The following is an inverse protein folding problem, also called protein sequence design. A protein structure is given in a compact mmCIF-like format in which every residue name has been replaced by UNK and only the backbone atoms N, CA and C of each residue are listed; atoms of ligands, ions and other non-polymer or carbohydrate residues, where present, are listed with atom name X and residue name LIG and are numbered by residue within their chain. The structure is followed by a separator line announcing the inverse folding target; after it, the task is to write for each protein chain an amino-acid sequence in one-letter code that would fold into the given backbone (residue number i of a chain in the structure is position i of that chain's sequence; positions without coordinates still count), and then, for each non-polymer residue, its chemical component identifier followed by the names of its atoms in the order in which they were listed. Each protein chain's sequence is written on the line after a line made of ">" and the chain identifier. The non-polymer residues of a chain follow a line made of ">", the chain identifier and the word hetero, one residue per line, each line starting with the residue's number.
data_IF_671770778998
#
_entry.id   IF_671770778998
#
_cell.length_a   1.000
_cell.length_b   1.000
_cell.length_c   1.000
_cell.angle_alpha   90.00
_cell.angle_beta   90.00
_cell.angle_gamma   90.00
#
_symmetry.space_group_name_H-M   'P 1'
#
loop_
_entity.id
_entity.type
_entity.pdbx_description
1 polymer ?
#
# COMPACT_ATOMS: atom_id res chain seq x y z
N UNK A 1 -37.65 63.86 -20.09
CA UNK A 1 -37.37 63.28 -18.29
C UNK A 1 -37.88 62.09 -18.30
N UNK A 2 -39.14 62.00 -18.86
CA UNK A 2 -39.39 60.16 -18.15
C UNK A 2 -38.98 59.26 -18.95
N UNK A 3 -38.56 59.33 -20.12
CA UNK A 3 -37.41 58.54 -20.82
C UNK A 3 -36.30 58.23 -20.75
N UNK A 4 -35.38 59.21 -20.20
CA UNK A 4 -34.48 58.82 -19.39
C UNK A 4 -34.78 58.00 -18.30
N UNK A 5 -35.47 58.62 -17.33
CA UNK A 5 -35.85 57.30 -15.93
C UNK A 5 -36.34 55.78 -16.32
N UNK A 6 -37.13 55.92 -16.96
CA UNK A 6 -36.80 54.85 -18.00
C UNK A 6 -35.30 53.63 -18.68
N UNK A 7 -35.03 54.36 -19.29
CA UNK A 7 -33.23 54.27 -19.28
C UNK A 7 -32.75 54.08 -18.67
N UNK A 8 -32.72 54.64 -17.31
CA UNK A 8 -31.83 54.12 -16.18
C UNK A 8 -32.00 53.13 -15.45
N UNK A 9 -33.61 52.94 -15.04
CA UNK A 9 -34.54 51.93 -14.45
C UNK A 9 -33.70 50.38 -15.36
N UNK A 10 -34.13 50.50 -16.67
CA UNK A 10 -33.36 49.00 -17.32
C UNK A 10 -32.07 49.05 -17.49
N UNK A 11 -31.57 49.79 -17.31
CA UNK A 11 -29.62 49.85 -17.06
C UNK A 11 -29.59 49.38 -15.71
N UNK A 12 -30.11 50.09 -14.88
CA UNK A 12 -29.95 49.37 -13.46
C UNK A 12 -30.32 47.54 -13.22
N UNK A 13 -31.27 47.36 -14.00
CA UNK A 13 -31.96 46.27 -13.58
C UNK A 13 -31.10 45.22 -14.19
N UNK A 14 -30.43 45.83 -15.57
CA UNK A 14 -29.15 44.73 -16.45
C UNK A 14 -28.06 44.57 -15.66
N UNK A 15 -27.88 45.71 -14.79
CA UNK A 15 -26.76 45.40 -14.20
C UNK A 15 -26.85 44.14 -12.63
N UNK A 16 -28.36 44.29 -12.39
CA UNK A 16 -28.45 43.02 -11.34
C UNK A 16 -28.48 41.87 -12.01
N UNK A 17 -28.45 41.92 -13.36
CA UNK A 17 -28.32 40.62 -13.76
C UNK A 17 -27.52 40.13 -14.24
N UNK A 18 -26.53 40.46 -14.09
CA UNK A 18 -24.80 40.05 -14.35
C UNK A 18 -23.88 39.83 -13.09
N UNK A 19 -24.75 39.75 -11.96
CA UNK A 19 -24.69 39.07 -10.58
C UNK A 19 -24.04 37.76 -10.76
N UNK A 20 -24.26 37.20 -11.68
CA UNK A 20 -24.16 35.52 -11.73
C UNK A 20 -22.48 35.15 -11.70
N UNK A 21 -21.90 34.54 -10.72
CA UNK A 21 -20.17 33.94 -10.74
C UNK A 21 -20.12 32.82 -12.16
N UNK A 22 -19.18 33.12 -13.03
CA UNK A 22 -19.18 32.98 -14.28
C UNK A 22 -17.99 31.79 -14.15
N UNK A 23 -17.54 31.64 -13.19
CA UNK A 23 -16.31 30.56 -12.88
C UNK A 23 -16.24 29.80 -12.24
N UNK A 24 -16.89 28.85 -12.18
CA UNK A 24 -17.54 27.57 -11.15
C UNK A 24 -16.54 26.82 -10.58
N UNK A 25 -15.35 27.11 -10.89
CA UNK A 25 -13.96 26.39 -10.86
C UNK A 25 -13.45 27.14 -9.55
N UNK A 26 -13.66 28.69 -9.13
CA UNK A 26 -13.30 29.47 -8.10
C UNK A 26 -14.27 29.46 -7.43
N UNK A 27 -13.90 29.53 -5.74
CA UNK A 27 -15.11 30.06 -4.98
C UNK A 27 -15.70 31.17 -5.31
N UNK A 28 -16.54 31.65 -4.77
CA UNK A 28 -17.49 33.09 -4.99
C UNK A 28 -16.53 33.98 -3.78
N UNK A 29 -16.35 35.23 -3.77
CA UNK A 29 -15.98 36.41 -3.11
C UNK A 29 -16.93 36.08 -1.81
N UNK A 30 -16.41 35.95 -0.70
CA UNK A 30 -17.17 36.19 0.88
C UNK A 30 -16.81 37.05 1.22
N UNK A 31 -17.85 38.31 2.32
CA UNK A 31 -18.04 38.92 2.88
C UNK A 31 -16.84 38.70 4.27
N UNK A 32 -16.30 39.45 4.19
CA UNK A 32 -14.78 39.38 5.66
C UNK A 32 -14.30 38.00 5.24
N UNK A 33 -13.31 37.91 4.34
CA UNK A 33 -12.78 35.84 4.22
C UNK A 33 -11.96 35.87 5.06
N UNK A 34 -11.63 36.29 6.73
CA UNK A 34 -10.82 36.14 7.16
C UNK A 34 -10.67 34.52 7.43
N UNK A 35 -9.24 34.01 7.37
CA UNK A 35 -9.11 32.76 7.87
C UNK A 35 -9.81 31.47 6.09
N UNK A 36 -10.16 32.22 5.79
CA UNK A 36 -10.66 31.65 4.14
C UNK A 36 -10.05 30.78 3.48
N UNK A 37 -8.56 31.89 3.09
CA UNK A 37 -7.04 31.14 2.86
C UNK A 37 -6.51 30.95 3.88
N UNK A 38 -5.62 29.96 4.41
CA UNK A 38 -4.62 29.11 4.93
C UNK A 38 -3.42 30.19 4.62
N UNK A 39 -2.86 31.20 6.20
CA UNK A 39 -1.48 31.66 5.84
C UNK A 39 -0.81 30.53 5.58
N UNK A 40 -0.77 30.10 6.48
CA UNK A 40 0.49 28.55 6.27
C UNK A 40 0.02 27.86 5.13
N UNK A 41 1.00 27.03 4.41
CA UNK A 41 0.94 26.27 2.97
C UNK A 41 0.40 24.57 3.53
N UNK A 42 -0.39 24.26 2.62
CA UNK A 42 -1.27 23.05 2.73
C UNK A 42 -0.17 21.83 2.11
N UNK A 43 -0.35 20.85 2.78
CA UNK A 43 0.73 19.93 2.40
C UNK A 43 0.57 19.73 1.30
N UNK A 44 0.07 19.44 0.34
CA UNK A 44 0.21 19.56 -1.25
C UNK A 44 0.21 20.65 -2.47
N UNK A 45 0.26 21.72 -1.21
CA UNK A 45 0.17 23.02 -2.38
C UNK A 45 1.22 23.58 -2.74
N UNK A 46 1.35 24.39 -3.68
CA UNK A 46 2.40 25.25 -4.37
C UNK A 46 3.14 25.74 -2.85
N UNK A 47 4.30 25.68 -3.10
CA UNK A 47 5.25 26.68 -2.21
C UNK A 47 6.82 27.07 -2.54
N UNK A 48 6.40 28.58 -3.07
CA UNK A 48 7.31 29.36 -4.00
C UNK A 48 9.39 29.25 -3.27
N UNK A 49 9.49 28.79 -1.66
CA UNK A 49 9.93 28.77 -0.82
C UNK A 49 10.95 27.26 -1.62
N UNK A 50 10.67 26.72 -1.80
CA UNK A 50 11.15 25.58 -2.30
C UNK A 50 11.57 25.74 -4.11
N UNK A 51 13.09 24.76 -4.24
CA UNK A 51 13.12 25.13 -5.91
C UNK A 51 12.18 24.01 -6.71
N UNK A 52 11.55 22.86 -5.82
CA UNK A 52 10.65 22.06 -6.69
C UNK A 52 9.01 22.83 -6.79
N UNK A 53 9.17 23.66 -5.93
CA UNK A 53 7.56 24.20 -5.75
C UNK A 53 6.95 23.71 -5.01
N UNK A 54 6.90 22.52 -4.08
CA UNK A 54 6.84 21.63 -3.20
C UNK A 54 6.56 21.79 -2.00
N UNK A 55 5.54 21.98 -1.46
CA UNK A 55 5.25 21.91 -0.08
C UNK A 55 5.77 20.27 0.84
N UNK A 56 5.07 19.78 0.61
CA UNK A 56 5.31 18.23 0.84
C UNK A 56 6.85 18.06 0.14
N UNK A 57 8.27 17.94 1.09
CA UNK A 57 9.41 17.69 0.51
C UNK A 57 9.94 16.24 0.77
N UNK A 58 10.36 15.62 -0.44
CA UNK A 58 10.91 14.17 -0.06
C UNK A 58 12.11 14.34 1.07
N UNK A 59 11.82 13.24 1.90
CA UNK A 59 12.94 12.67 3.19
C UNK A 59 14.51 12.88 2.60
N UNK A 60 15.07 13.66 3.79
CA UNK A 60 16.82 13.48 3.07
C UNK A 60 17.32 12.27 3.08
N UNK A 61 18.21 12.17 1.95
CA UNK A 61 18.44 10.74 1.44
C UNK A 61 19.58 10.11 2.77
N UNK A 62 19.14 8.92 3.01
CA UNK A 62 20.18 7.99 3.93
C UNK A 62 19.09 8.38 5.16
N UNK A 63 17.91 8.75 5.57
CA UNK A 63 16.82 8.85 6.41
C UNK A 63 16.16 8.06 6.60
N UNK A 64 15.57 7.35 7.66
CA UNK A 64 14.80 6.40 7.89
C UNK A 64 13.76 7.35 8.74
N UNK A 65 12.36 6.99 8.23
CA UNK A 65 11.06 7.38 8.75
C UNK A 65 10.82 6.83 9.94
N UNK A 66 10.47 7.61 11.10
CA UNK A 66 10.04 6.55 12.36
C UNK A 66 9.27 5.72 11.88
N UNK A 67 8.89 4.59 12.71
CA UNK A 67 8.22 3.19 12.44
C UNK A 67 8.42 2.55 11.32
N UNK A 68 9.50 2.99 10.11
CA UNK A 68 9.85 2.01 9.16
C UNK A 68 10.68 1.08 9.75
N UNK A 69 10.80 -0.16 8.88
CA UNK A 69 12.09 -0.61 9.30
C UNK A 69 12.79 -1.34 8.11
N UNK A 70 13.92 -1.12 8.09
CA UNK A 70 14.79 -1.00 6.36
C UNK A 70 14.49 -2.30 6.16
N UNK A 71 14.30 -3.03 5.16
CA UNK A 71 14.09 -4.12 4.27
C UNK A 71 15.21 -4.27 3.28
N UNK A 72 16.22 -5.16 3.28
CA UNK A 72 17.47 -5.45 3.08
C UNK A 72 17.34 -5.89 1.30
N UNK A 73 16.35 -6.62 0.92
CA UNK A 73 16.25 -7.71 -0.13
C UNK A 73 15.37 -6.86 -1.15
N UNK A 74 15.85 -6.83 -2.17
CA UNK A 74 15.41 -5.47 -3.15
C UNK A 74 14.04 -6.44 -3.95
N UNK A 75 13.38 -5.46 -4.55
CA UNK A 75 12.01 -5.62 -5.68
C UNK A 75 12.77 -6.35 -6.71
N UNK A 76 13.37 -7.70 -6.76
CA UNK A 76 13.30 -8.42 -7.73
C UNK A 76 13.56 -9.62 -7.56
N UNK A 77 13.71 -11.09 -8.62
CA UNK A 77 13.33 -12.57 -8.82
C UNK A 77 14.37 -12.62 -7.57
N UNK A 78 15.76 -11.96 -7.66
CA UNK A 78 16.70 -12.59 -6.69
C UNK A 78 16.74 -12.34 -5.78
N UNK A 79 16.37 -11.08 -5.35
CA UNK A 79 15.84 -10.92 -3.92
C UNK A 79 14.72 -11.80 -3.18
N UNK A 80 13.22 -12.34 -4.15
CA UNK A 80 12.41 -13.04 -3.29
C UNK A 80 13.39 -14.18 -3.31
N UNK A 81 14.04 -15.05 -3.78
CA UNK A 81 14.59 -16.24 -3.72
C UNK A 81 15.60 -15.99 -2.54
N UNK A 82 16.35 -14.89 -2.48
CA UNK A 82 17.46 -14.57 -1.24
C UNK A 82 16.23 -14.89 0.17
N UNK A 83 15.47 -13.74 0.11
CA UNK A 83 14.06 -13.92 1.02
C UNK A 83 13.38 -15.07 1.54
N UNK A 84 13.00 -16.03 0.32
CA UNK A 84 12.53 -17.54 0.39
C UNK A 84 13.32 -18.42 1.64
N UNK A 85 15.15 -18.07 1.31
CA UNK A 85 15.97 -18.79 1.75
C UNK A 85 16.48 -18.69 3.07
N UNK A 86 16.69 -17.26 3.36
CA UNK A 86 17.19 -16.73 3.73
C UNK A 86 16.54 -15.88 5.42
N UNK A 87 15.25 -15.00 4.64
CA UNK A 87 14.79 -14.58 5.95
C UNK A 87 13.44 -15.06 6.49
N UNK A 88 14.12 -14.97 7.98
CA UNK A 88 13.48 -15.36 9.07
C UNK A 88 12.58 -14.44 9.54
N UNK A 89 11.04 -15.09 10.17
CA UNK A 89 10.18 -14.19 10.73
C UNK A 89 11.35 -13.94 12.08
N UNK A 90 10.93 -12.44 12.62
CA UNK A 90 11.61 -12.13 13.91
C UNK A 90 10.60 -12.50 14.83
N UNK A 91 9.38 -12.70 14.76
CA UNK A 91 8.28 -13.03 15.75
C UNK A 91 8.08 -14.21 16.27
N UNK A 92 7.76 -14.89 17.37
CA UNK A 92 7.78 -16.19 18.18
C UNK A 92 6.50 -16.29 17.62
N UNK A 93 6.43 -17.38 17.41
CA UNK A 93 4.99 -18.28 17.34
C UNK A 93 3.91 -18.43 18.81
N UNK A 94 3.36 -17.57 18.43
CA UNK A 94 2.55 -17.88 20.54
C UNK A 94 1.11 -17.31 19.74
N UNK A 95 0.10 -17.37 20.72
CA UNK A 95 -1.04 -17.19 20.13
C UNK A 95 -2.06 -16.31 19.63
N UNK A 96 -1.58 -15.35 20.38
CA UNK A 96 -1.79 -14.09 20.02
C UNK A 96 -1.31 -13.49 18.57
N UNK A 97 0.47 -13.61 18.45
CA UNK A 97 0.56 -13.18 16.94
C UNK A 97 -0.35 -14.00 15.76
N UNK A 98 -0.78 -15.09 16.60
CA UNK A 98 -1.44 -16.40 15.18
C UNK A 98 -3.06 -15.33 15.09
N UNK A 99 -3.43 -15.37 16.35
CA UNK A 99 -4.81 -14.61 16.09
C UNK A 99 -4.64 -13.37 15.57
N UNK A 100 -3.90 -12.14 15.73
CA UNK A 100 -3.88 -11.12 15.37
C UNK A 100 -3.33 -11.65 13.66
N UNK A 101 -2.49 -12.36 12.88
CA UNK A 101 -2.32 -12.65 12.07
C UNK A 101 -3.46 -12.86 11.13
N UNK A 102 -4.21 -14.49 12.05
CA UNK A 102 -5.78 -14.45 10.69
C UNK A 102 -7.09 -13.04 10.90
N UNK A 103 -6.58 -12.34 12.00
CA UNK A 103 -7.40 -10.95 11.81
C UNK A 103 -6.79 -10.59 10.61
N UNK A 104 -5.93 -10.01 10.24
CA UNK A 104 -5.47 -9.15 9.41
C UNK A 104 -5.58 -10.00 7.86
N UNK A 105 -4.94 -11.13 7.59
CA UNK A 105 -5.58 -12.42 7.01
C UNK A 105 -7.17 -12.32 6.37
N UNK A 106 -7.85 -12.18 7.76
CA UNK A 106 -9.39 -11.56 7.09
C UNK A 106 -9.58 -10.81 6.63
N UNK A 107 -9.13 -9.28 7.16
CA UNK A 107 -9.47 -8.29 6.23
C UNK A 107 -8.61 -7.95 5.04
N UNK A 108 -7.49 -8.66 4.96
CA UNK A 108 -6.86 -7.97 3.73
C UNK A 108 -6.96 -8.47 2.53
N UNK A 109 -6.55 -10.15 2.94
CA UNK A 109 -6.06 -11.12 1.98
C UNK A 109 -7.17 -12.30 1.80
N UNK A 110 -8.36 -12.61 2.22
CA UNK A 110 -9.48 -13.71 1.83
C UNK A 110 -10.05 -13.15 0.73
N UNK A 111 -10.46 -12.15 0.39
CA UNK A 111 -11.05 -11.58 -1.00
C UNK A 111 -10.20 -12.69 -1.81
N UNK A 112 -8.83 -12.81 -2.27
CA UNK A 112 -8.55 -13.33 -3.43
C UNK A 112 -8.02 -14.15 -2.99
N UNK A 113 -7.26 -14.83 -1.58
CA UNK A 113 -6.81 -16.30 -1.48
C UNK A 113 -7.85 -17.16 -0.46
N UNK A 114 -9.36 -17.03 -0.32
CA UNK A 114 -10.00 -17.48 -0.27
C UNK A 114 -9.72 -17.70 1.76
N UNK A 115 -10.97 -18.71 2.37
CA UNK A 115 -10.70 -18.83 3.80
C UNK A 115 -10.23 -19.97 4.08
N UNK A 116 -9.48 -20.55 2.96
CA UNK A 116 -8.54 -22.07 2.85
C UNK A 116 -7.08 -22.01 2.45
N UNK A 117 -7.09 -20.24 2.10
CA UNK A 117 -6.20 -20.18 1.17
C UNK A 117 -5.82 -20.87 -0.53
N UNK A 118 -6.69 -21.73 -0.71
CA UNK A 118 -7.17 -22.02 -1.72
C UNK A 118 -6.98 -21.42 -3.14
N UNK A 119 -6.67 -20.12 -3.08
CA UNK A 119 -7.00 -19.00 -4.25
C UNK A 119 -8.63 -18.88 -5.02
N UNK A 120 -9.20 -19.24 -3.71
CA UNK A 120 -10.63 -19.19 -4.40
C UNK A 120 -11.48 -18.24 -3.84
N UNK A 121 -11.33 -16.81 -3.08
CA UNK A 121 -11.93 -15.94 -2.27
C UNK A 121 -12.82 -15.30 -3.80
N UNK A 122 -13.81 -14.35 -3.19
CA UNK A 122 -15.43 -14.36 -3.76
C UNK A 122 -14.44 -13.08 -4.95
N UNK A 123 -13.43 -12.38 -5.23
CA UNK A 123 -13.09 -11.82 -6.35
C UNK A 123 -12.63 -13.29 -7.26
N UNK A 124 -12.18 -13.75 -6.74
CA UNK A 124 -11.63 -15.23 -8.01
C UNK A 124 -12.75 -15.50 -8.78
N UNK A 125 -13.66 -16.15 -7.50
CA UNK A 125 -14.96 -16.77 -7.90
C UNK A 125 -15.90 -15.59 -8.84
N UNK A 126 -15.76 -14.33 -9.03
CA UNK A 126 -16.44 -13.52 -9.91
C UNK A 126 -15.71 -13.43 -10.90
N UNK A 127 -14.64 -13.62 -11.33
CA UNK A 127 -13.59 -13.41 -12.43
C UNK A 127 -12.52 -12.11 -12.53
N UNK A 128 -13.04 -11.49 -11.47
CA UNK A 128 -12.07 -9.85 -10.94
C UNK A 128 -10.73 -10.02 -11.11
N UNK A 129 -10.11 -11.28 -10.22
CA UNK A 129 -8.49 -11.87 -10.30
C UNK A 129 -8.50 -13.12 -10.88
N UNK A 130 -7.40 -13.52 -11.58
CA UNK A 130 -7.21 -14.53 -12.10
C UNK A 130 -5.84 -15.06 -11.73
N UNK A 131 -5.32 -16.36 -11.55
CA UNK A 131 -4.21 -16.94 -11.23
C UNK A 131 -3.74 -16.86 -10.27
N UNK A 132 -4.52 -16.41 -9.06
CA UNK A 132 -4.36 -16.79 -7.36
C UNK A 132 -4.00 -18.32 -6.58
N UNK A 133 -2.78 -18.33 -6.45
CA UNK A 133 -2.33 -19.94 -6.69
C UNK A 133 -2.98 -19.91 -5.27
N UNK A 134 -3.09 -21.60 -5.31
CA UNK A 134 -3.25 -22.35 -3.66
C UNK A 134 -1.77 -22.29 -3.23
N UNK A 135 -2.00 -22.06 -1.84
CA UNK A 135 -0.97 -21.92 -0.91
C UNK A 135 -0.04 -22.89 -0.62
N UNK A 136 -1.05 -24.61 -0.85
CA UNK A 136 -0.41 -25.63 -0.61
C UNK A 136 0.68 -26.34 -1.95
N UNK A 137 0.48 -25.73 -3.04
CA UNK A 137 0.88 -26.16 -4.37
C UNK A 137 2.15 -25.35 -4.87
N UNK A 138 2.56 -24.62 -3.60
CA UNK A 138 3.99 -23.36 -4.10
C UNK A 138 5.04 -23.98 -2.65
N UNK A 139 6.34 -23.86 -2.98
CA UNK A 139 7.21 -23.68 -2.10
C UNK A 139 7.39 -22.13 -1.66
N UNK A 140 6.71 -21.93 -0.57
CA UNK A 140 6.74 -20.38 0.40
C UNK A 140 7.36 -20.77 1.75
N UNK A 141 7.46 -19.77 2.05
CA UNK A 141 8.42 -19.72 3.43
C UNK A 141 7.67 -18.65 3.86
N UNK A 142 8.00 -18.07 5.53
CA UNK A 142 7.31 -16.49 5.88
C UNK A 142 7.99 -15.76 5.12
N UNK A 143 9.88 -15.68 5.18
CA UNK A 143 10.54 -15.24 4.20
C UNK A 143 10.19 -14.08 3.17
N UNK A 144 9.78 -15.26 2.12
CA UNK A 144 9.24 -14.95 0.72
C UNK A 144 7.36 -14.41 0.64
N UNK A 145 6.62 -14.85 1.78
CA UNK A 145 5.36 -14.53 2.15
C UNK A 145 5.58 -12.85 2.69
N UNK A 146 6.59 -12.33 3.14
CA UNK A 146 6.84 -11.25 3.46
C UNK A 146 7.11 -10.54 2.59
N UNK A 147 7.83 -10.69 1.73
CA UNK A 147 8.52 -10.10 0.59
C UNK A 147 7.39 -10.29 -0.75
N UNK A 148 6.29 -11.44 -0.49
CA UNK A 148 5.45 -10.75 -1.54
C UNK A 148 4.36 -9.95 -1.00
N UNK A 149 4.01 -9.91 0.75
CA UNK A 149 3.19 -9.16 1.13
C UNK A 149 3.78 -7.37 0.96
N UNK A 150 5.37 -7.17 1.19
CA UNK A 150 6.23 -5.88 1.35
C UNK A 150 6.10 -5.36 -0.51
N UNK A 151 6.38 -5.75 -1.51
CA UNK A 151 6.39 -5.40 -2.78
C UNK A 151 5.15 -5.95 -3.83
N UNK A 152 4.25 -6.88 -3.32
CA UNK A 152 3.35 -7.48 -4.52
C UNK A 152 4.22 -8.70 -5.71
N UNK A 153 3.42 -9.07 -6.25
CA UNK A 153 3.73 -10.41 -7.15
C UNK A 153 3.10 -10.06 -8.16
N UNK A 154 3.18 -10.32 -9.72
CA UNK A 154 2.28 -10.35 -10.72
C UNK A 154 0.97 -9.45 -10.32
N UNK A 155 -0.21 -10.01 -10.55
CA UNK A 155 -1.21 -9.06 -10.19
C UNK A 155 -1.59 -8.77 -8.63
N UNK A 156 -0.55 -9.40 -7.42
CA UNK A 156 -0.90 -8.94 -6.49
C UNK A 156 -0.10 -7.57 -6.08
N UNK A 157 -0.97 -6.23 -5.41
CA UNK A 157 -0.67 -5.17 -5.67
C UNK A 157 0.56 -5.35 -4.07
N UNK A 158 1.21 -4.35 -3.60
CA UNK A 158 2.13 -3.96 -2.17
C UNK A 158 0.88 -3.97 -1.36
N UNK A 159 1.21 -4.55 0.01
CA UNK A 159 0.41 -4.25 0.96
C UNK A 159 1.08 -4.06 2.11
N UNK A 160 2.45 -2.97 1.50
CA UNK A 160 3.08 -2.29 2.95
C UNK A 160 2.97 -1.08 3.13
N UNK A 161 1.73 -0.33 2.83
CA UNK A 161 1.16 0.86 3.32
C UNK A 161 0.06 0.01 4.14
N UNK A 162 -0.65 -1.01 3.84
CA UNK A 162 -1.91 -1.17 4.65
C UNK A 162 -1.50 -1.84 6.36
N UNK A 163 -0.12 -2.74 5.84
CA UNK A 163 0.52 -3.49 7.13
C UNK A 163 1.35 -2.79 7.56
N UNK A 164 1.37 -2.75 8.91
CA UNK A 164 2.70 -2.46 9.82
C UNK A 164 3.51 -3.66 9.51
N UNK A 165 5.16 -3.57 9.60
CA UNK A 165 5.96 -4.94 9.47
C UNK A 165 5.69 -6.02 10.26
N UNK A 166 5.36 -5.51 11.48
CA UNK A 166 5.01 -6.83 12.44
C UNK A 166 3.85 -7.84 12.06
N UNK A 167 2.97 -6.40 11.61
CA UNK A 167 1.65 -7.86 11.11
C UNK A 167 1.63 -8.27 10.05
N UNK A 168 2.45 -8.25 8.59
CA UNK A 168 3.12 -8.53 7.63
C UNK A 168 3.83 -10.14 8.04
N UNK A 169 4.71 -9.97 9.00
CA UNK A 169 5.26 -11.37 9.78
C UNK A 169 3.89 -11.87 10.43
N UNK A 170 3.17 -11.52 11.38
CA UNK A 170 2.20 -12.07 11.75
C UNK A 170 1.31 -13.13 10.58
N UNK A 171 0.83 -12.03 9.52
CA UNK A 171 0.11 -12.56 8.34
C UNK A 171 1.06 -13.75 7.86
N UNK A 172 2.17 -13.67 7.59
CA UNK A 172 2.78 -14.87 7.09
C UNK A 172 2.86 -16.19 8.02
N UNK A 173 3.01 -16.29 9.33
CA UNK A 173 3.25 -16.89 10.01
C UNK A 173 1.57 -17.75 10.56
N UNK A 174 0.74 -17.16 10.17
CA UNK A 174 -0.68 -17.68 10.49
C UNK A 174 -0.96 -18.62 8.94
N UNK A 175 -0.05 -17.71 7.87
CA UNK A 175 -0.30 -18.73 6.12
C UNK A 175 0.10 -19.59 6.47
N UNK A 176 1.85 -19.93 7.30
CA UNK A 176 2.06 -21.17 6.98
C UNK A 176 1.80 -22.05 8.20
N UNK A 177 1.21 -21.57 9.04
CA UNK A 177 0.57 -22.54 10.63
C UNK A 177 -0.54 -22.39 9.59
N UNK A 178 -1.11 -22.11 9.50
CA UNK A 178 -2.68 -22.65 8.73
C UNK A 178 -2.84 -23.43 7.54
N UNK A 179 -2.04 -23.22 6.52
CA UNK A 179 -2.22 -24.06 5.65
C UNK A 179 -1.37 -24.63 4.66
N UNK A 180 0.10 -24.68 5.55
CA UNK A 180 1.55 -25.54 5.02
C UNK A 180 1.56 -26.20 6.28
N UNK A 181 0.90 -26.24 7.61
CA UNK A 181 1.06 -27.20 8.32
C UNK A 181 1.48 -28.76 8.19
N UNK A 182 0.97 -29.32 7.20
CA UNK A 182 1.25 -30.72 6.35
C UNK A 182 2.18 -30.06 5.96
N UNK A 183 3.68 -29.42 5.35
CA UNK A 183 4.19 -29.40 4.68
C UNK A 183 5.76 -29.05 4.95
N UNK A 184 5.57 -29.01 6.20
CA UNK A 184 6.99 -28.97 7.28
C UNK A 184 7.43 -29.93 8.14
N UNK A 185 7.88 -30.28 7.03
CA UNK A 185 9.22 -31.68 7.45
C UNK A 185 10.18 -30.98 7.32
N UNK A 186 11.38 -31.03 8.16
CA UNK A 186 12.69 -29.69 7.90
C UNK A 186 12.98 -30.21 6.70
N UNK A 187 13.62 -29.64 6.19
CA UNK A 187 14.22 -29.52 5.10
C UNK A 187 15.85 -29.72 5.31
N UNK A 188 16.33 -31.49 5.88
CA UNK A 188 17.50 -31.49 6.10
C UNK A 188 18.45 -31.05 5.37
N UNK A 189 19.72 -30.10 6.09
CA UNK A 189 20.63 -29.35 5.47
C UNK A 189 21.20 -30.83 4.30
N UNK A 190 21.14 -30.36 2.66
CA UNK A 190 21.99 -31.56 1.84
C UNK A 190 23.19 -30.86 2.43
N UNK A 191 23.75 -32.02 2.77
CA UNK A 191 25.02 -32.40 2.86
C UNK A 191 26.23 -32.11 1.73
N UNK A 192 26.53 -30.76 1.72
CA UNK A 192 27.73 -30.54 0.63
C UNK A 192 29.06 -31.33 1.12
N UNK A 193 29.16 -32.77 0.82
CA UNK A 193 30.37 -33.54 0.41
C UNK A 193 30.56 -33.86 -0.42
N UNK A 194 31.21 -33.21 -1.43
CA UNK A 194 31.63 -33.46 -2.96
C UNK A 194 33.37 -33.79 -2.39
N UNK A 195 33.74 -34.97 -2.12
CA UNK A 195 34.73 -35.25 -2.12
C UNK A 195 35.49 -34.74 -3.61
N UNK A 196 36.55 -33.83 -3.72
CA UNK A 196 37.23 -34.25 -4.68
C UNK A 196 38.25 -35.62 -4.32
N UNK A 197 38.10 -36.60 -5.27
CA UNK A 197 39.29 -37.67 -5.75
C UNK A 197 40.40 -37.22 -6.81
N UNK A 198 41.39 -36.79 -6.36
CA UNK A 198 42.63 -36.45 -7.06
C UNK A 198 42.92 -37.57 -7.47
N UNK A 199 43.29 -38.00 -8.69
CA UNK A 199 44.32 -38.79 -9.19
C UNK A 199 44.68 -38.80 -10.65
N UNK A 200 45.92 -38.54 -10.58
CA UNK A 200 47.24 -38.67 -11.45
C UNK A 200 47.13 -37.78 -12.83
#
# INVERSE_FOLDING_TARGET
>A
MKNILKITIALAFLFTLSSCWLDKTKPNYQYMPDMYKSVGYDTYSVNPNFSDGRTSQPPVEGTIARGKVPYDYPDTTEGYNEALLNLKNPLEANEANLANGKAMYTIYCISCHGTAGAGDGELVKRDKFLGVPNYKDRPITEGSIYHVIMYGRNLMGSYAGQLAPADRWRVAMYVMSAFKADAVAPVAAADATTTQTNTK
#
